data_IF_605330200861
#
_entry.id   IF_605330200861
#
_cell.length_a   1.000
_cell.length_b   1.000
_cell.length_c   1.000
_cell.angle_alpha   90.00
_cell.angle_beta   90.00
_cell.angle_gamma   90.00
#
_symmetry.space_group_name_H-M   'P 1'
#
loop_
_entity.id
_entity.type
_entity.pdbx_description
1 polymer ?
#
# COMPACT_ATOMS: atom_id res chain seq x y z
N UNK A 1 -15.91 -22.52 2.24
CA UNK A 1 -16.17 -21.96 3.53
C UNK A 1 -16.45 -23.50 4.36
N UNK A 2 -15.77 -23.07 5.51
CA UNK A 2 -15.76 -24.40 6.53
C UNK A 2 -16.46 -23.91 7.82
N UNK A 3 -17.59 -24.45 8.08
CA UNK A 3 -18.20 -24.28 9.28
C UNK A 3 -17.54 -25.25 10.07
N UNK A 4 -17.39 -24.81 11.30
CA UNK A 4 -16.73 -25.29 12.37
C UNK A 4 -18.08 -25.56 13.36
N UNK A 5 -18.58 -26.58 12.66
CA UNK A 5 -19.86 -26.91 13.26
C UNK A 5 -19.53 -27.55 15.25
N UNK A 6 -18.17 -27.86 15.09
CA UNK A 6 -17.49 -27.68 16.45
C UNK A 6 -17.83 -26.72 17.53
N UNK A 7 -17.34 -25.41 17.08
CA UNK A 7 -16.82 -24.59 17.74
C UNK A 7 -19.09 -23.90 17.97
N UNK A 8 -19.47 -24.06 16.70
CA UNK A 8 -21.09 -23.62 16.87
C UNK A 8 -21.49 -24.59 18.01
N UNK A 9 -20.97 -25.89 17.99
CA UNK A 9 -21.96 -26.41 18.90
C UNK A 9 -21.42 -26.80 20.34
N UNK A 10 -20.23 -25.89 20.78
CA UNK A 10 -19.80 -25.62 22.15
C UNK A 10 -19.74 -24.83 22.38
N UNK A 11 -20.77 -23.20 21.46
CA UNK A 11 -20.52 -22.43 21.64
C UNK A 11 -22.36 -22.09 22.21
N UNK A 12 -23.39 -23.04 21.36
CA UNK A 12 -24.35 -23.32 22.33
C UNK A 12 -24.70 -23.72 23.34
N UNK A 13 -23.34 -24.87 23.60
CA UNK A 13 -23.69 -25.31 25.07
C UNK A 13 -23.26 -24.86 25.85
N UNK A 14 -22.28 -23.83 26.05
CA UNK A 14 -21.84 -22.73 26.93
C UNK A 14 -22.94 -21.52 26.95
N UNK A 15 -24.03 -21.26 26.58
CA UNK A 15 -24.43 -20.62 26.68
C UNK A 15 -26.02 -21.45 27.16
N UNK A 16 -26.08 -22.60 27.27
CA UNK A 16 -27.10 -22.93 28.14
C UNK A 16 -26.88 -23.54 29.36
N UNK A 17 -27.51 -22.95 30.17
CA UNK A 17 -27.33 -23.17 31.68
C UNK A 17 -28.50 -23.96 31.84
N UNK A 18 -28.44 -25.69 32.32
CA UNK A 18 -29.05 -26.63 32.26
C UNK A 18 -29.73 -26.39 33.71
N UNK A 19 -30.22 -25.48 34.88
CA UNK A 19 -31.20 -25.52 35.34
C UNK A 19 -31.81 -23.87 35.16
N UNK A 20 -31.71 -23.60 34.41
CA UNK A 20 -32.38 -22.36 34.18
C UNK A 20 -33.11 -22.61 32.47
N UNK A 21 -33.14 -23.57 31.93
CA UNK A 21 -33.62 -24.59 30.89
C UNK A 21 -35.04 -23.89 30.51
N UNK A 22 -36.06 -24.66 31.55
CA UNK A 22 -37.47 -24.41 32.00
C UNK A 22 -38.00 -23.36 31.62
N UNK A 23 -37.28 -21.51 32.32
CA UNK A 23 -37.68 -20.54 32.31
C UNK A 23 -37.13 -20.15 30.86
N UNK A 24 -35.85 -20.94 30.21
CA UNK A 24 -35.69 -20.19 28.69
C UNK A 24 -36.42 -21.10 27.69
N UNK A 25 -36.99 -21.67 27.58
CA UNK A 25 -37.93 -22.61 26.97
C UNK A 25 -39.66 -21.46 26.81
N UNK A 26 -39.61 -20.81 27.79
CA UNK A 26 -40.64 -19.44 27.00
C UNK A 26 -40.42 -18.13 27.04
N UNK A 27 -39.11 -17.95 27.03
CA UNK A 27 -38.69 -16.74 26.00
C UNK A 27 -38.03 -16.65 24.84
N UNK A 28 -38.45 -15.40 24.09
CA UNK A 28 -38.17 -15.42 22.64
C UNK A 28 -35.98 -15.35 22.80
N UNK A 29 -35.46 -16.35 22.70
CA UNK A 29 -34.25 -16.32 21.84
C UNK A 29 -33.70 -16.21 20.76
N UNK A 30 -33.16 -14.71 21.27
CA UNK A 30 -32.47 -14.59 19.45
C UNK A 30 -31.21 -15.00 20.13
N UNK A 31 -30.88 -16.48 19.66
CA UNK A 31 -29.65 -16.81 19.47
C UNK A 31 -28.65 -15.91 18.55
N UNK A 32 -28.57 -15.00 18.66
CA UNK A 32 -27.42 -14.22 17.50
C UNK A 32 -25.65 -14.85 17.85
N UNK A 33 -25.80 -16.18 17.38
CA UNK A 33 -24.88 -17.07 17.39
C UNK A 33 -23.70 -16.35 16.70
N UNK A 34 -22.42 -15.80 16.91
CA UNK A 34 -21.35 -15.60 15.91
C UNK A 34 -21.71 -16.57 15.26
N UNK A 35 -21.40 -16.82 14.27
CA UNK A 35 -21.42 -17.85 13.00
C UNK A 35 -19.58 -17.24 12.81
N UNK A 36 -18.52 -18.22 13.23
CA UNK A 36 -17.23 -17.76 13.05
C UNK A 36 -16.97 -18.52 12.13
N UNK A 37 -16.97 -18.12 10.65
CA UNK A 37 -16.76 -18.46 9.33
C UNK A 37 -15.45 -18.08 9.17
N UNK A 38 -14.69 -18.58 9.02
CA UNK A 38 -13.36 -18.63 8.32
C UNK A 38 -13.45 -19.02 7.03
N UNK A 39 -13.15 -17.61 6.45
CA UNK A 39 -13.13 -17.76 4.99
C UNK A 39 -11.72 -18.04 5.04
N UNK A 40 -11.14 -18.85 4.23
CA UNK A 40 -9.66 -18.93 3.98
C UNK A 40 -9.41 -17.70 2.79
N UNK A 41 -8.56 -16.64 2.89
CA UNK A 41 -8.42 -15.48 1.92
C UNK A 41 -7.67 -15.98 1.02
N UNK A 42 -6.57 -16.75 1.08
CA UNK A 42 -5.56 -17.48 0.48
C UNK A 42 -6.26 -18.13 -0.88
N UNK A 43 -7.50 -18.76 -0.31
CA UNK A 43 -7.72 -19.83 -1.48
C UNK A 43 -8.53 -19.02 -2.61
N UNK A 44 -9.44 -17.60 -1.73
CA UNK A 44 -9.99 -16.52 -2.56
C UNK A 44 -8.83 -15.93 -3.30
N UNK A 45 -7.53 -15.75 -3.23
CA UNK A 45 -6.72 -14.79 -3.55
C UNK A 45 -6.53 -15.61 -4.87
N UNK A 46 -5.70 -16.89 -4.74
CA UNK A 46 -5.38 -17.77 -5.68
C UNK A 46 -6.38 -18.10 -6.68
N UNK A 47 -8.04 -18.12 -6.55
CA UNK A 47 -8.88 -17.73 -7.69
C UNK A 47 -8.78 -16.32 -8.53
N UNK A 48 -8.59 -15.73 -7.85
CA UNK A 48 -8.93 -13.98 -8.65
C UNK A 48 -7.72 -13.64 -9.05
N UNK A 49 -6.89 -14.05 -8.64
CA UNK A 49 -5.10 -13.37 -9.12
C UNK A 49 -5.08 -13.52 -10.74
N UNK A 50 -5.35 -14.20 -11.08
CA UNK A 50 -5.46 -14.64 -12.48
C UNK A 50 -6.13 -13.73 -13.23
N UNK A 51 -7.49 -13.34 -13.08
CA UNK A 51 -8.56 -12.29 -13.61
C UNK A 51 -8.32 -10.95 -13.63
N UNK A 52 -7.92 -10.67 -12.05
CA UNK A 52 -6.96 -9.47 -11.76
C UNK A 52 -5.51 -9.23 -12.39
N UNK A 53 -4.99 -10.47 -12.88
CA UNK A 53 -3.55 -9.78 -13.66
C UNK A 53 -4.07 -9.82 -14.79
N UNK A 54 -5.17 -10.32 -15.72
CA UNK A 54 -5.48 -10.48 -16.90
C UNK A 54 -6.39 -8.84 -16.96
N UNK A 55 -6.85 -8.65 -16.02
CA UNK A 55 -7.57 -6.67 -15.82
C UNK A 55 -6.33 -6.03 -15.88
N UNK A 56 -5.44 -6.33 -15.25
CA UNK A 56 -4.50 -5.23 -14.62
C UNK A 56 -3.36 -5.37 -15.81
N UNK A 57 -3.39 -6.27 -17.08
CA UNK A 57 -2.79 -5.78 -18.35
C UNK A 57 -2.76 -4.60 -18.72
N UNK A 58 -3.73 -4.30 -18.49
CA UNK A 58 -4.62 -2.83 -19.51
C UNK A 58 -3.85 -1.41 -18.95
N UNK A 59 -4.11 -1.95 -16.94
CA UNK A 59 -4.29 -0.65 -15.79
C UNK A 59 -2.91 -0.17 -15.88
N UNK A 60 -2.99 1.36 -15.42
CA UNK A 60 -1.99 2.31 -15.30
C UNK A 60 -1.53 1.76 -13.71
N UNK A 61 -0.26 1.36 -13.58
CA UNK A 61 0.66 1.34 -12.49
C UNK A 61 0.06 2.92 -11.22
N UNK A 62 -0.32 2.87 -10.25
CA UNK A 62 0.53 3.78 -9.40
C UNK A 62 2.03 4.47 -9.35
N UNK A 63 1.90 5.18 -9.23
CA UNK A 63 3.34 5.97 -8.77
C UNK A 63 3.65 6.50 -7.64
N UNK A 64 4.52 5.96 -7.06
CA UNK A 64 5.17 7.17 -5.13
C UNK A 64 5.59 8.75 -5.78
N UNK A 65 5.25 9.34 -4.88
CA UNK A 65 5.81 10.36 -4.50
C UNK A 65 7.55 10.23 -4.49
N UNK A 66 8.15 11.37 -5.00
CA UNK A 66 9.68 11.51 -5.04
C UNK A 66 9.69 13.18 -5.22
N UNK A 67 11.26 13.13 -4.93
CA UNK A 67 12.16 14.69 -5.28
C UNK A 67 12.30 14.68 -6.88
N UNK A 68 12.03 15.91 -7.32
CA UNK A 68 13.09 16.02 -8.73
C UNK A 68 13.26 17.63 -8.79
N UNK A 69 14.59 17.61 -9.29
CA UNK A 69 15.07 18.91 -9.91
C UNK A 69 14.49 19.87 -11.08
N UNK A 70 14.07 21.12 -10.34
CA UNK A 70 13.42 22.41 -11.14
C UNK A 70 14.41 23.15 -11.24
N UNK A 71 14.49 23.48 -12.74
CA UNK A 71 15.93 24.01 -12.88
C UNK A 71 15.66 25.79 -13.03
N UNK A 72 14.50 25.77 -12.62
CA UNK A 72 13.93 27.39 -12.74
C UNK A 72 13.87 28.24 -11.48
N UNK A 73 13.50 27.06 -10.21
CA UNK A 73 14.12 27.36 -9.05
C UNK A 73 15.45 27.24 -7.93
N UNK A 74 16.22 26.10 -9.20
CA UNK A 74 17.53 25.66 -9.02
C UNK A 74 17.56 24.95 -7.68
N UNK A 75 16.51 23.78 -7.43
CA UNK A 75 16.22 23.35 -5.96
C UNK A 75 15.59 22.13 -6.15
N UNK A 76 15.74 21.27 -5.47
CA UNK A 76 14.72 19.97 -5.43
C UNK A 76 13.12 19.88 -4.43
N UNK A 77 12.29 19.67 -5.77
CA UNK A 77 11.30 19.66 -5.18
C UNK A 77 10.21 18.71 -5.50
N UNK A 78 9.23 18.09 -4.34
CA UNK A 78 8.38 17.05 -3.98
C UNK A 78 7.68 17.02 -5.54
N UNK A 79 7.47 15.99 -6.06
CA UNK A 79 6.86 15.84 -7.37
C UNK A 79 5.49 14.38 -6.77
N UNK A 80 4.34 15.28 -6.67
CA UNK A 80 3.16 14.02 -6.19
C UNK A 80 3.15 12.58 -6.42
N UNK A 81 2.57 12.18 -6.06
CA UNK A 81 2.17 10.54 -6.11
C UNK A 81 1.10 10.51 -7.34
N UNK A 82 0.96 9.58 -8.30
CA UNK A 82 0.03 9.55 -9.04
C UNK A 82 -0.97 8.30 -8.94
N UNK A 83 -1.79 8.09 -8.96
CA UNK A 83 -3.16 7.60 -8.82
C UNK A 83 -2.88 6.34 -10.23
N UNK A 84 -3.36 4.89 -10.07
CA UNK A 84 -3.17 4.16 -11.13
C UNK A 84 -4.68 3.83 -11.14
N UNK A 85 -5.14 2.76 -11.85
CA UNK A 85 -6.05 2.16 -12.47
C UNK A 85 -5.95 0.45 -12.36
N UNK A 86 -4.83 0.01 -11.53
CA UNK A 86 -4.57 -1.31 -11.59
C UNK A 86 -4.98 -1.77 -10.01
N UNK A 87 -5.96 -2.42 -10.23
CA UNK A 87 -6.46 -3.20 -9.21
C UNK A 87 -5.44 -4.19 -7.88
N UNK A 88 -6.16 -4.35 -6.80
CA UNK A 88 -4.82 -4.52 -5.71
C UNK A 88 -5.90 -6.18 -5.11
N UNK A 89 -5.00 -7.41 -5.92
CA UNK A 89 -5.68 -8.77 -5.36
C UNK A 89 -5.95 -9.09 -4.25
N UNK A 90 -4.94 -8.59 -3.57
CA UNK A 90 -5.26 -9.00 -1.96
C UNK A 90 -6.19 -8.26 -1.13
N UNK A 91 -6.57 -7.13 -1.65
CA UNK A 91 -7.97 -6.40 -1.29
C UNK A 91 -9.28 -6.79 -1.80
N UNK A 92 -9.75 -6.99 -2.99
CA UNK A 92 -10.49 -7.73 -3.44
C UNK A 92 -10.42 -9.14 -2.73
N UNK A 93 -10.06 -9.83 -2.41
CA UNK A 93 -9.66 -11.17 -1.76
C UNK A 93 -10.41 -11.20 -0.70
N UNK A 94 -9.97 -9.58 0.23
CA UNK A 94 -10.27 -9.45 1.42
C UNK A 94 -12.34 -8.91 1.70
N UNK A 95 -12.00 -8.29 0.33
CA UNK A 95 -13.89 -7.41 0.59
C UNK A 95 -14.70 -9.05 0.02
N UNK A 96 -14.29 -9.81 -0.56
CA UNK A 96 -14.42 -11.04 -1.47
C UNK A 96 -14.78 -12.00 0.02
N UNK A 97 -13.60 -11.98 0.88
CA UNK A 97 -14.46 -12.62 2.12
C UNK A 97 -14.95 -12.08 3.29
N UNK A 98 -15.23 -11.29 3.21
CA UNK A 98 -15.97 -10.10 4.12
C UNK A 98 -17.16 -10.23 3.28
N UNK A 99 -17.49 -10.33 2.10
CA UNK A 99 -19.08 -10.39 1.34
C UNK A 99 -19.86 -11.63 2.06
N UNK A 100 -18.97 -12.46 1.67
CA UNK A 100 -18.92 -13.75 2.08
C UNK A 100 -19.38 -14.37 3.87
N UNK A 101 -18.93 -13.88 4.98
CA UNK A 101 -19.24 -13.41 6.48
C UNK A 101 -20.45 -12.72 6.43
N UNK A 102 -20.59 -12.00 5.65
CA UNK A 102 -21.87 -11.28 5.85
C UNK A 102 -23.10 -11.24 4.93
N UNK A 103 -23.04 -12.61 4.02
CA UNK A 103 -23.77 -13.27 3.28
C UNK A 103 -24.61 -11.81 2.33
N UNK A 104 -23.34 -10.97 1.67
CA UNK A 104 -23.58 -10.39 0.90
C UNK A 104 -23.53 -10.85 -0.70
N UNK A 105 -25.05 -10.51 -1.75
CA UNK A 105 -24.72 -11.65 -2.69
C UNK A 105 -24.17 -10.54 -3.76
N UNK A 106 -23.69 -9.34 -3.36
CA UNK A 106 -22.95 -8.85 -4.37
C UNK A 106 -21.85 -7.76 -3.44
N UNK A 107 -20.73 -7.39 -4.01
CA UNK A 107 -19.62 -6.98 -3.71
C UNK A 107 -19.63 -5.73 -4.73
N UNK A 108 -19.08 -4.03 -4.21
CA UNK A 108 -18.88 -3.03 -5.20
C UNK A 108 -17.81 -2.98 -4.64
N UNK A 109 -16.67 -3.22 -5.61
CA UNK A 109 -15.41 -2.33 -5.26
C UNK A 109 -15.58 -0.49 -5.54
N UNK A 110 -14.87 -0.27 -4.68
CA UNK A 110 -14.63 1.29 -4.62
C UNK A 110 -12.89 1.28 -4.57
N UNK A 111 -12.40 2.68 -4.68
CA UNK A 111 -11.70 3.06 -4.46
C UNK A 111 -10.59 2.43 -3.80
N UNK A 112 -10.94 1.70 -3.03
CA UNK A 112 -9.52 1.11 -1.91
C UNK A 112 -9.28 -0.08 -2.34
N UNK A 113 -10.19 -0.55 -3.47
CA UNK A 113 -9.59 -2.18 -4.27
C UNK A 113 -8.72 -1.34 -4.99
N UNK A 114 -8.55 -0.41 -5.58
CA UNK A 114 -7.35 -0.09 -6.35
C UNK A 114 -6.01 -0.28 -5.45
N UNK A 115 -4.72 -0.68 -6.34
CA UNK A 115 -3.59 -0.54 -6.06
C UNK A 115 -3.15 0.78 -5.29
N UNK A 116 -2.65 1.50 -4.23
CA UNK A 116 -2.59 2.54 -3.76
C UNK A 116 -1.19 2.89 -3.98
N UNK A 117 -0.06 4.20 -4.00
CA UNK A 117 0.75 4.60 -4.05
C UNK A 117 1.42 4.39 -2.64
N UNK A 118 2.50 3.79 -2.67
CA UNK A 118 3.09 3.35 -1.03
C UNK A 118 4.06 5.22 -0.33
N UNK A 119 3.99 5.98 -1.28
CA UNK A 119 4.71 7.35 -0.83
C UNK A 119 3.80 8.33 -1.34
N UNK A 120 3.56 9.15 -0.51
CA UNK A 120 2.42 10.34 -0.72
C UNK A 120 3.12 11.71 -0.40
N UNK A 121 3.23 12.77 -1.44
CA UNK A 121 4.02 13.74 -1.07
C UNK A 121 4.04 14.60 0.11
N UNK A 122 2.61 13.93 0.91
CA UNK A 122 2.75 14.53 2.49
C UNK A 122 3.65 13.73 3.21
N UNK A 123 4.45 12.95 2.76
CA UNK A 123 5.58 12.02 3.67
C UNK A 123 6.21 13.60 3.92
N UNK A 124 6.64 13.74 5.30
CA UNK A 124 7.87 14.10 5.75
C UNK A 124 9.31 13.87 5.37
N UNK A 125 9.39 12.81 5.02
CA UNK A 125 10.76 12.28 4.63
C UNK A 125 11.14 13.34 3.22
N UNK A 126 10.19 13.11 2.43
CA UNK A 126 10.31 13.73 1.46
C UNK A 126 10.95 15.64 1.03
N UNK A 127 10.30 16.06 2.12
CA UNK A 127 10.76 17.46 2.47
C UNK A 127 12.27 17.38 3.20
N UNK A 128 12.58 16.67 3.71
CA UNK A 128 13.71 16.68 4.52
C UNK A 128 14.85 15.87 3.49
N UNK A 129 14.72 15.07 2.09
CA UNK A 129 15.08 14.57 1.38
C UNK A 129 15.44 16.23 0.17
N UNK A 130 14.11 16.77 0.31
CA UNK A 130 14.49 18.18 -1.13
C UNK A 130 15.65 18.57 -0.07
N UNK A 131 15.65 18.98 1.04
CA UNK A 131 16.24 19.93 1.88
C UNK A 131 18.18 19.24 1.81
N UNK A 132 17.82 18.07 1.99
CA UNK A 132 19.45 17.50 2.35
C UNK A 132 20.11 17.38 0.26
N UNK A 133 19.52 17.12 -0.11
CA UNK A 133 19.53 17.01 -1.87
C UNK A 133 19.82 18.79 -2.20
N UNK A 134 19.15 19.71 -1.81
CA UNK A 134 19.72 20.97 -2.10
C UNK A 134 21.18 21.27 -1.53
N UNK A 135 21.29 21.09 -0.45
CA UNK A 135 22.84 20.49 0.37
C UNK A 135 23.82 20.31 -0.53
N UNK A 136 23.58 19.12 -1.37
CA UNK A 136 24.18 18.67 -2.44
C UNK A 136 24.58 19.68 -3.22
N UNK A 137 23.82 20.25 -3.52
CA UNK A 137 23.99 21.28 -4.98
C UNK A 137 24.46 22.23 -4.42
N UNK A 138 25.68 22.79 -3.67
CA UNK A 138 26.59 23.91 -3.24
C UNK A 138 27.86 23.55 -3.65
N UNK A 139 27.95 22.16 -4.06
CA UNK A 139 29.52 21.68 -4.06
C UNK A 139 29.84 22.49 -5.61
N UNK A 140 30.89 22.70 -5.63
CA UNK A 140 31.15 23.59 -6.83
C UNK A 140 32.86 23.13 -7.21
N UNK A 141 32.88 22.35 -7.93
CA UNK A 141 34.56 21.60 -8.09
C UNK A 141 35.05 21.60 -9.34
N UNK A 142 36.29 22.30 -9.45
CA UNK A 142 37.04 22.23 -10.88
C UNK A 142 37.95 21.17 -10.82
N UNK A 143 37.62 20.78 -12.00
CA UNK A 143 38.90 19.68 -12.49
C UNK A 143 39.84 20.42 -13.63
N UNK A 144 41.16 20.13 -12.78
CA UNK A 144 42.60 20.58 -13.22
C UNK A 144 43.07 19.82 -14.08
N UNK A 145 43.28 20.17 -15.44
CA UNK A 145 44.41 18.79 -15.98
C UNK A 145 45.73 20.27 -16.37
N UNK A 146 46.90 19.63 -16.66
CA UNK A 146 47.84 20.42 -16.43
C UNK A 146 47.69 21.86 -16.04
N UNK A 147 47.13 22.03 -15.02
CA UNK A 147 46.49 23.04 -14.69
C UNK A 147 45.46 24.68 -15.24
N UNK A 148 45.02 23.75 -16.16
CA UNK A 148 43.52 24.68 -16.72
C UNK A 148 42.57 23.89 -15.90
N UNK A 149 41.28 24.43 -15.87
CA UNK A 149 39.86 23.68 -15.96
C UNK A 149 39.56 22.83 -17.03
N UNK A 150 39.43 21.85 -17.31
CA UNK A 150 38.74 20.34 -17.84
C UNK A 150 37.42 20.53 -17.41
N UNK A 151 36.93 20.47 -16.94
CA UNK A 151 35.86 20.58 -16.35
C UNK A 151 35.38 20.94 -14.83
N UNK A 152 34.10 21.29 -14.87
CA UNK A 152 33.48 22.11 -13.54
C UNK A 152 32.08 21.01 -12.95
N UNK A 153 31.97 20.74 -12.25
CA UNK A 153 31.14 19.65 -11.85
C UNK A 153 30.22 21.03 -10.72
N UNK A 154 29.36 21.29 -11.29
CA UNK A 154 28.60 22.06 -10.61
C UNK A 154 27.03 21.39 -10.17
N UNK A 155 25.88 22.69 -9.55
CA UNK A 155 24.58 21.90 -8.88
C UNK A 155 24.01 21.14 -10.16
N UNK A 156 23.95 22.27 -11.12
CA UNK A 156 23.13 21.41 -12.04
C UNK A 156 23.62 20.00 -12.71
N UNK A 157 24.52 19.97 -13.01
CA UNK A 157 24.88 18.40 -12.93
C UNK A 157 24.53 17.68 -11.59
N UNK A 158 25.64 17.69 -10.54
CA UNK A 158 24.87 17.04 -9.24
C UNK A 158 23.68 16.35 -9.45
N UNK A 159 22.52 17.53 -9.56
CA UNK A 159 21.02 17.24 -9.40
C UNK A 159 20.89 15.90 -10.48
N UNK A 160 21.51 15.90 -11.54
CA UNK A 160 21.45 14.58 -12.28
C UNK A 160 21.69 13.43 -12.01
N UNK A 161 22.55 13.21 -10.45
CA UNK A 161 23.36 12.36 -9.97
C UNK A 161 22.63 11.92 -8.44
N UNK A 162 21.65 12.75 -8.54
CA UNK A 162 20.66 12.73 -7.29
C UNK A 162 19.87 11.70 -7.49
N UNK A 163 19.72 10.59 -6.22
CA UNK A 163 18.63 9.61 -6.49
C UNK A 163 17.76 8.76 -4.90
N UNK A 164 17.05 8.77 -4.66
CA UNK A 164 16.45 8.50 -3.71
C UNK A 164 17.09 6.67 -3.53
N UNK A 165 17.15 6.49 -2.00
CA UNK A 165 17.10 5.32 -1.39
C UNK A 165 15.75 4.85 -0.91
N UNK A 166 15.55 3.03 -1.16
CA UNK A 166 14.71 3.21 -0.36
C UNK A 166 14.01 3.28 1.16
N UNK A 167 14.77 4.45 1.76
CA UNK A 167 14.54 5.07 2.55
C UNK A 167 14.31 6.62 2.22
N UNK A 168 13.95 7.29 1.46
CA UNK A 168 13.57 8.11 0.44
C UNK A 168 15.29 9.04 1.30
N UNK A 169 16.69 8.42 1.39
CA UNK A 169 17.61 9.75 1.51
C UNK A 169 17.94 9.75 0.44
N UNK A 170 18.37 11.20 -0.08
CA UNK A 170 19.35 11.20 -0.71
C UNK A 170 20.83 10.43 -1.11
N UNK A 171 21.20 10.18 -2.13
CA UNK A 171 22.17 9.90 -2.45
C UNK A 171 22.86 10.04 -3.85
N UNK A 172 24.30 9.82 -4.17
CA UNK A 172 24.80 10.21 -5.80
C UNK A 172 25.06 8.72 -6.19
N UNK A 173 24.44 8.25 -7.81
CA UNK A 173 23.95 7.60 -8.08
C UNK A 173 25.67 7.02 -8.12
N UNK A 174 26.08 5.86 -7.73
CA UNK A 174 27.55 5.48 -8.39
C UNK A 174 27.52 4.91 -9.87
N UNK A 175 26.85 4.51 -10.63
CA UNK A 175 27.04 4.41 -11.64
C UNK A 175 26.65 5.01 -13.11
N UNK A 176 26.61 6.16 -12.49
CA UNK A 176 26.28 7.60 -13.54
C UNK A 176 27.78 8.25 -13.48
#
# INVERSE_FOLDING_TARGET
>A
IYLDAQAISQGMRTSMNPWLWPAQAFGSHDETGSLAATCATEEILARIAPEVEAVNAEATQPVDATIAYDEETASFEVVPETYGTALGADRIASEIALGIMTFEPTIALDEEALVQPKVYKTDKRLADACSTADEMLVADVDVLLSGQVAATVDGPLIAQWVVLDENLVPKLDDEK
#
